data_IF_675781148978
#
_entry.id   IF_675781148978
#
_cell.length_a   1.000
_cell.length_b   1.000
_cell.length_c   1.000
_cell.angle_alpha   90.00
_cell.angle_beta   90.00
_cell.angle_gamma   90.00
#
_symmetry.space_group_name_H-M   'P 1'
#
loop_
_entity.id
_entity.type
_entity.pdbx_description
1 polymer ?
#
# COMPACT_ATOMS: atom_id res chain seq x y z
N UNK A 1 11.41 3.95 -7.18
CA UNK A 1 10.16 3.40 -6.78
C UNK A 1 8.66 3.61 -6.97
N UNK A 2 8.09 2.07 -7.62
CA UNK A 2 6.72 2.12 -7.89
C UNK A 2 5.71 2.03 -6.60
N UNK A 3 4.54 2.19 -7.14
CA UNK A 3 3.56 2.28 -5.45
C UNK A 3 3.50 0.63 -5.65
N UNK A 4 3.55 -0.36 -7.04
CA UNK A 4 3.86 -1.92 -6.81
C UNK A 4 4.86 -2.28 -5.88
N UNK A 5 6.31 -1.87 -6.07
CA UNK A 5 7.03 -1.76 -4.83
C UNK A 5 6.49 -1.76 -3.42
N UNK A 6 6.08 -0.78 -3.04
CA UNK A 6 5.14 -0.52 -1.98
C UNK A 6 3.99 -1.57 -1.55
N UNK A 7 3.29 -1.66 -2.38
CA UNK A 7 2.20 -2.58 -2.05
C UNK A 7 2.73 -3.83 -1.87
N UNK A 8 3.65 -4.36 -2.69
CA UNK A 8 3.77 -6.04 -2.52
C UNK A 8 4.77 -6.02 -1.32
N UNK A 9 5.68 -4.56 -0.56
CA UNK A 9 6.03 -4.75 0.57
C UNK A 9 4.87 -4.70 1.52
N UNK A 10 3.89 -4.08 1.28
CA UNK A 10 2.94 -4.11 2.73
C UNK A 10 2.55 -5.62 2.79
N UNK A 11 2.39 -6.46 1.96
CA UNK A 11 1.79 -7.85 1.78
C UNK A 11 2.74 -8.90 2.46
N UNK A 12 4.37 -8.79 1.88
CA UNK A 12 5.31 -9.84 2.44
C UNK A 12 5.55 -9.03 3.86
N UNK A 13 5.38 -7.96 4.54
CA UNK A 13 6.01 -7.49 5.73
C UNK A 13 5.38 -7.68 6.75
N UNK A 14 3.94 -7.64 6.64
CA UNK A 14 2.64 -7.42 7.28
C UNK A 14 1.82 -8.28 6.92
N UNK A 15 2.33 -10.08 6.87
CA UNK A 15 1.16 -11.26 6.62
C UNK A 15 0.11 -11.25 7.93
N UNK A 16 0.53 -10.50 8.52
CA UNK A 16 -0.69 -10.66 9.74
C UNK A 16 -1.93 -9.52 9.59
N UNK A 17 -1.43 -8.70 8.83
CA UNK A 17 -2.93 -8.04 7.94
C UNK A 17 -3.69 -8.82 7.35
N UNK A 18 -5.06 -8.44 7.42
CA UNK A 18 -6.42 -9.13 6.39
C UNK A 18 -6.04 -7.92 4.80
N UNK A 19 -5.76 -7.79 4.35
CA UNK A 19 -5.35 -7.04 3.23
C UNK A 19 -6.20 -7.48 2.50
N UNK A 20 -7.29 -6.67 1.92
CA UNK A 20 -7.79 -6.74 0.64
C UNK A 20 -7.62 -5.86 -0.73
N UNK A 21 -7.99 -5.92 -1.56
CA UNK A 21 -7.49 -5.10 -2.93
C UNK A 21 -7.96 -3.28 -1.94
N UNK A 22 -8.73 -3.31 -1.84
CA UNK A 22 -9.11 -1.85 -1.29
C UNK A 22 -8.31 -1.46 0.03
N UNK A 23 -8.37 -2.07 0.63
CA UNK A 23 -7.83 -1.96 2.44
C UNK A 23 -6.18 -1.50 1.71
N UNK A 24 -5.24 -2.56 0.91
CA UNK A 24 -4.47 -2.48 0.25
C UNK A 24 -3.74 -1.07 -0.42
N UNK A 25 -4.50 -0.34 -1.25
CA UNK A 25 -4.61 0.62 -1.74
C UNK A 25 -5.00 2.11 -1.30
N UNK A 26 -5.40 2.03 0.19
CA UNK A 26 -5.57 3.00 1.27
C UNK A 26 -4.34 2.59 1.58
N UNK A 27 -4.03 1.49 2.32
CA UNK A 27 -2.34 1.82 2.78
C UNK A 27 -1.08 2.23 2.06
N UNK A 28 -1.46 2.02 0.55
CA UNK A 28 -0.35 2.62 -0.19
C UNK A 28 -0.29 4.31 -0.34
N UNK A 29 -1.85 4.78 -0.39
CA UNK A 29 -1.45 6.04 -0.16
C UNK A 29 -1.66 6.75 0.97
N UNK A 30 -1.76 5.90 1.98
CA UNK A 30 -1.11 6.53 3.29
C UNK A 30 0.85 6.82 3.25
N UNK A 31 1.23 5.83 2.56
CA UNK A 31 2.76 5.73 2.45
C UNK A 31 3.36 6.55 1.83
N UNK A 32 2.16 6.89 1.09
CA UNK A 32 2.87 8.81 -0.09
C UNK A 32 2.42 9.42 1.26
N UNK A 33 1.30 9.75 1.89
CA UNK A 33 1.37 10.78 2.80
C UNK A 33 1.83 10.98 4.12
N UNK A 34 2.72 9.67 4.36
CA UNK A 34 4.22 9.74 5.56
C UNK A 34 5.25 10.05 4.91
N UNK A 35 5.37 9.86 3.61
CA UNK A 35 6.56 10.14 3.07
C UNK A 35 6.66 11.71 2.95
N UNK A 36 5.41 12.09 2.61
CA UNK A 36 5.42 13.55 1.91
C UNK A 36 6.04 14.34 3.12
N UNK A 37 5.26 13.87 4.39
CA UNK A 37 4.63 14.43 5.44
C UNK A 37 6.61 14.08 6.34
N UNK A 38 7.42 13.43 6.30
CA UNK A 38 8.47 13.01 7.11
C UNK A 38 9.30 13.96 6.49
N UNK A 39 9.47 13.90 4.92
CA UNK A 39 10.53 14.57 3.74
C UNK A 39 10.19 15.03 3.41
N UNK A 40 9.34 16.17 2.89
CA UNK A 40 8.70 16.65 1.74
C UNK A 40 8.46 16.17 0.76
N UNK A 41 8.78 14.97 0.11
CA UNK A 41 8.95 14.03 -1.04
C UNK A 41 8.25 13.28 -1.14
N UNK A 42 7.90 12.44 -2.45
CA UNK A 42 6.50 11.77 -2.58
C UNK A 42 7.66 10.33 -2.36
N UNK A 43 6.79 9.07 -1.86
CA UNK A 43 7.26 7.83 -1.94
C UNK A 43 7.82 7.01 -3.67
N UNK A 44 6.79 7.71 -4.08
CA UNK A 44 6.55 7.13 -5.59
C UNK A 44 5.74 8.03 -6.17
N UNK A 45 6.03 7.75 -7.83
CA UNK A 45 4.93 8.94 -8.91
C UNK A 45 4.16 8.36 -9.50
N UNK A 46 3.46 7.87 -9.29
CA UNK A 46 1.82 6.99 -9.59
C UNK A 46 0.90 8.45 -9.73
N UNK A 47 -0.02 8.05 -10.57
CA UNK A 47 -1.42 8.71 -10.03
C UNK A 47 -2.31 8.00 -8.81
N UNK A 48 -2.78 9.28 -8.21
CA UNK A 48 -4.30 8.60 -7.14
C UNK A 48 -5.12 9.38 -7.42
N UNK A 49 -5.73 8.49 -7.80
CA UNK A 49 -7.71 8.55 -8.28
C UNK A 49 -8.71 8.54 -6.77
N UNK A 50 -9.14 10.11 -6.68
CA UNK A 50 -10.19 10.31 -5.36
C UNK A 50 -11.39 9.31 -5.83
N UNK A 51 -12.24 7.97 -5.24
CA UNK A 51 -13.00 7.16 -6.19
C UNK A 51 -13.94 6.91 -4.81
N UNK A 52 -15.11 6.97 -5.14
CA UNK A 52 -16.53 6.53 -3.94
C UNK A 52 -15.89 6.19 -2.64
N UNK A 53 -14.76 5.11 -2.75
CA UNK A 53 -14.81 4.46 -1.55
C UNK A 53 -13.58 4.86 -0.98
N UNK A 54 -12.79 6.00 -1.49
CA UNK A 54 -11.36 6.66 -1.09
C UNK A 54 -10.61 6.19 -1.99
N UNK A 55 -9.17 6.95 -1.84
CA UNK A 55 -8.26 6.83 -2.98
C UNK A 55 -7.58 5.54 -3.44
N UNK A 56 -7.64 5.40 -4.59
CA UNK A 56 -6.95 4.28 -5.49
C UNK A 56 -5.76 4.89 -6.27
N UNK A 57 -5.24 3.75 -6.09
CA UNK A 57 -3.33 4.00 -7.14
C UNK A 57 -4.01 3.03 -8.13
N UNK A 58 -4.41 3.52 -9.29
CA UNK A 58 -5.19 2.49 -10.51
C UNK A 58 -4.16 1.23 -10.17
N UNK A 59 -2.49 1.89 -10.97
CA UNK A 59 -1.52 0.37 -11.15
C UNK A 59 -2.03 -0.86 -9.47
N UNK A 60 -2.11 -0.55 -8.82
CA UNK A 60 -2.23 -1.23 -7.49
C UNK A 60 -3.55 -1.99 -7.25
N UNK A 61 -4.43 -1.18 -7.95
CA UNK A 61 -5.51 -1.54 -8.05
C UNK A 61 -5.75 -2.86 -8.99
N UNK A 62 -5.44 -2.60 -10.12
CA UNK A 62 -5.51 -3.42 -11.44
C UNK A 62 -4.52 -5.12 -10.97
N UNK A 63 -3.24 -4.11 -10.42
CA UNK A 63 -2.58 -5.38 -9.69
C UNK A 63 -2.66 -6.70 -9.19
N UNK A 64 -3.98 -6.73 -8.13
CA UNK A 64 -4.69 -7.08 -6.97
C UNK A 64 -6.31 -7.27 -7.39
N UNK A 65 -6.81 -6.74 -8.26
CA UNK A 65 -8.34 -6.37 -8.83
C UNK A 65 -8.96 -8.12 -8.62
N UNK A 66 -8.17 -9.19 -9.09
CA UNK A 66 -9.10 -10.71 -8.98
C UNK A 66 -9.10 -11.01 -7.62
N UNK A 67 -8.23 -10.22 -6.21
CA UNK A 67 -8.49 -10.87 -4.84
C UNK A 67 -10.39 -10.00 -5.00
N UNK A 68 -10.85 -9.20 -5.20
CA UNK A 68 -11.94 -8.58 -5.26
C UNK A 68 -11.77 -8.37 -3.62
N UNK A 69 -12.73 -9.03 -2.46
CA UNK A 69 -12.93 -8.74 -1.24
C UNK A 69 -11.97 -9.65 -0.81
N UNK A 70 -11.19 -10.29 -1.17
CA UNK A 70 -10.42 -11.67 -0.52
C UNK A 70 -9.34 -10.94 0.22
N UNK A 71 -8.54 -12.25 1.08
CA UNK A 71 -7.47 -11.37 1.81
C UNK A 71 -6.56 -11.75 0.54
N UNK A 72 -5.34 -10.78 0.57
CA UNK A 72 -4.30 -11.17 -0.65
C UNK A 72 -3.11 -11.84 0.19
N UNK A 73 -3.06 -12.95 -0.22
CA UNK A 73 -1.78 -13.98 0.63
C UNK A 73 -0.65 -14.32 0.13
N UNK A 74 -0.09 -13.27 -0.98
CA UNK A 74 1.16 -13.24 -1.71
C UNK A 74 1.35 -12.11 -2.85
N UNK A 75 2.34 -11.69 -2.84
CA UNK A 75 3.18 -10.61 -3.48
C UNK A 75 2.89 -11.14 -5.05
N UNK A 76 1.92 -9.96 -5.65
CA UNK A 76 2.42 -10.30 -7.20
C UNK A 76 3.75 -10.36 -7.77
N UNK A 77 4.81 -9.89 -7.12
CA UNK A 77 6.21 -9.76 -8.17
C UNK A 77 7.10 -9.42 -6.62
N UNK A 78 8.37 -10.12 -7.01
CA UNK A 78 9.83 -9.69 -6.55
C UNK A 78 9.71 -8.76 -5.39
N UNK A 79 9.74 -8.86 -3.75
CA UNK A 79 9.84 -7.74 -3.35
C UNK A 79 11.31 -7.02 -3.45
N UNK A 80 11.55 -5.41 -3.29
CA UNK A 80 12.64 -5.36 -3.07
C UNK A 80 13.29 -4.91 -1.86
N UNK A 81 14.36 -4.39 -1.35
CA UNK A 81 14.95 -4.34 0.03
C UNK A 81 15.36 -2.91 -0.16
N UNK A 82 14.74 -2.07 -0.21
CA UNK A 82 14.40 -0.51 0.19
C UNK A 82 14.36 -0.64 1.61
N UNK A 83 15.34 0.36 2.19
CA UNK A 83 15.70 0.30 3.79
C UNK A 83 14.51 1.73 4.05
N UNK A 84 14.37 2.80 2.83
CA UNK A 84 13.44 3.98 3.47
C UNK A 84 12.06 3.57 3.11
N UNK A 85 11.74 2.75 2.30
CA UNK A 85 10.39 2.18 1.63
C UNK A 85 10.11 1.40 3.04
N UNK A 86 10.73 0.23 3.42
CA UNK A 86 10.19 -0.37 4.86
C UNK A 86 9.72 0.54 5.79
N UNK A 87 10.69 1.47 6.34
CA UNK A 87 10.24 2.04 7.37
C UNK A 87 9.45 3.31 7.12
N UNK A 88 9.11 3.25 5.93
CA UNK A 88 7.42 4.01 5.55
C UNK A 88 6.11 3.02 5.63
N UNK A 89 6.65 1.81 5.19
CA UNK A 89 5.71 0.94 4.97
C UNK A 89 5.26 0.53 6.55
N UNK A 90 6.57 -0.08 7.11
CA UNK A 90 6.12 -0.06 8.63
C UNK A 90 5.60 0.69 9.96
N UNK A 91 5.94 2.00 9.21
CA UNK A 91 5.07 3.07 10.21
C UNK A 91 3.60 3.54 9.67
N UNK A 92 3.55 2.85 8.64
CA UNK A 92 1.84 3.14 8.26
C UNK A 92 1.18 1.93 8.27
N UNK A 93 1.80 0.85 8.34
CA UNK A 93 1.37 -0.43 8.99
C UNK A 93 0.95 -0.88 10.27
N UNK A 94 1.94 0.16 11.40
CA UNK A 94 1.74 0.11 12.60
C UNK A 94 0.30 1.20 13.03
N UNK A 95 0.54 2.13 12.26
CA UNK A 95 0.03 2.92 12.71
C UNK A 95 -1.70 3.05 11.79
N UNK A 96 -1.76 2.29 10.57
CA UNK A 96 -3.00 2.21 9.94
C UNK A 96 -3.79 0.54 9.66
N UNK A 97 -2.78 -0.33 10.57
CA UNK A 97 -3.08 -1.38 9.50
C UNK A 97 -4.27 -2.34 10.29
N UNK A 98 -4.67 -1.92 11.42
CA UNK A 98 -5.37 -2.59 12.28
C UNK A 98 -6.85 -1.73 11.80
N UNK A 99 -7.11 -0.86 10.94
CA UNK A 99 -8.36 -0.37 11.59
C UNK A 99 -8.54 -0.31 10.04
N UNK A 100 -9.39 -1.99 10.19
CA UNK A 100 -10.70 -2.42 9.05
C UNK A 100 -11.69 -1.93 9.05
N UNK A 101 -12.24 -0.95 8.94
CA UNK A 101 -13.73 -0.66 9.93
C UNK A 101 -13.85 0.77 8.47
N UNK A 102 -13.40 0.57 7.11
CA UNK A 102 -13.90 1.02 6.28
C UNK A 102 -14.81 0.75 4.98
#
# INVERSE_FOLDING_TARGET
MTALDVANTFIARHPSLFLSNLSLNKLVYFAQVESLRQTGKPLYDSEIQAQQYGPVVPEVYYAFHEWRNLIITSPAMQVKNDSYMNQIVDAVADKYGFFNSF
#
